data_IF_842627202310
#
_entry.id   IF_842627202310
#
_cell.length_a   1.000
_cell.length_b   1.000
_cell.length_c   1.000
_cell.angle_alpha   90.00
_cell.angle_beta   90.00
_cell.angle_gamma   90.00
#
_symmetry.space_group_name_H-M   'P 1'
#
loop_
_entity.id
_entity.type
_entity.pdbx_description
1 polymer ?
#
# COMPACT_ATOMS: atom_id res chain seq x y z
N UNK A 1 2.77 6.44 9.95
CA UNK A 1 1.40 5.56 9.63
C UNK A 1 1.94 5.72 8.18
N UNK A 2 1.24 6.66 7.72
CA UNK A 2 1.70 6.59 5.65
C UNK A 2 3.25 6.39 5.16
N UNK A 3 4.16 7.18 6.29
CA UNK A 3 5.71 6.83 5.74
C UNK A 3 5.68 4.82 5.71
N UNK A 4 5.58 4.16 6.48
CA UNK A 4 5.32 3.17 6.84
C UNK A 4 4.90 2.34 5.39
N UNK A 5 3.42 2.80 5.24
CA UNK A 5 2.71 2.38 4.37
C UNK A 5 3.61 2.88 2.60
N UNK A 6 4.21 3.45 2.62
CA UNK A 6 5.01 4.36 1.63
C UNK A 6 6.06 3.28 1.22
N UNK A 7 6.68 2.96 2.28
CA UNK A 7 8.20 2.03 2.28
C UNK A 7 7.49 1.04 1.77
N UNK A 8 6.14 0.40 2.67
CA UNK A 8 5.86 -1.03 2.34
C UNK A 8 5.30 -1.05 0.87
N UNK A 9 4.96 -0.22 0.11
CA UNK A 9 4.31 0.22 -1.19
C UNK A 9 5.70 -0.11 -2.11
N UNK A 10 6.43 0.92 -1.76
CA UNK A 10 7.96 0.88 -2.66
C UNK A 10 8.75 -0.69 -2.38
N UNK A 11 7.97 -1.58 -1.44
CA UNK A 11 9.13 -2.44 -1.23
C UNK A 11 10.11 -2.73 -0.93
N UNK A 12 10.56 -1.58 -0.54
CA UNK A 12 11.95 -1.25 0.29
C UNK A 12 12.86 -2.30 1.07
N UNK A 13 12.20 -2.60 1.59
CA UNK A 13 12.69 -4.13 2.11
C UNK A 13 12.97 -5.03 1.51
N UNK A 14 12.58 -5.28 0.65
CA UNK A 14 12.54 -6.62 -0.74
C UNK A 14 13.61 -6.42 -1.15
N UNK A 15 15.03 -7.49 -1.50
CA UNK A 15 15.53 -7.62 -2.37
C UNK A 15 15.34 -7.09 -3.43
N UNK A 16 16.49 -6.66 -4.18
CA UNK A 16 15.98 -5.27 -5.40
C UNK A 16 16.09 -6.45 -6.59
N UNK A 17 16.40 -7.54 -6.67
CA UNK A 17 15.89 -8.77 -7.45
C UNK A 17 14.42 -9.21 -7.82
N UNK A 18 13.97 -9.27 -6.46
CA UNK A 18 12.55 -9.37 -6.32
C UNK A 18 11.42 -8.54 -5.83
N UNK A 19 11.79 -7.18 -6.06
CA UNK A 19 11.12 -6.28 -5.97
C UNK A 19 9.98 -5.94 -6.75
N UNK A 20 8.72 -5.73 -5.84
CA UNK A 20 7.86 -5.67 -6.83
C UNK A 20 7.45 -4.44 -6.97
N UNK A 21 6.75 -4.11 -8.36
CA UNK A 21 5.95 -2.42 -8.53
C UNK A 21 5.13 -2.28 -6.88
N UNK A 22 4.78 -0.49 -7.09
CA UNK A 22 4.16 -0.20 -6.15
C UNK A 22 2.53 -0.51 -6.21
N UNK A 23 1.94 -0.69 -7.40
CA UNK A 23 0.89 -1.22 -7.56
C UNK A 23 0.36 -2.58 -7.27
N UNK A 24 1.65 -3.42 -7.35
CA UNK A 24 1.41 -5.07 -7.15
C UNK A 24 1.34 -5.14 -5.56
N UNK A 25 1.93 -4.29 -4.73
CA UNK A 25 2.27 -4.20 -3.15
C UNK A 25 0.85 -3.72 -3.15
N UNK A 26 0.74 -2.46 -3.50
CA UNK A 26 -0.62 -1.71 -3.21
C UNK A 26 -2.30 -2.92 -3.45
N UNK A 27 -2.39 -3.63 -4.55
CA UNK A 27 -3.22 -4.86 -4.60
C UNK A 27 -3.26 -6.16 -3.31
N UNK A 28 -1.64 -6.07 -3.11
CA UNK A 28 -1.49 -7.04 -1.82
C UNK A 28 -2.09 -6.85 -0.49
N UNK A 29 -1.94 -5.34 -0.03
CA UNK A 29 -2.14 -4.68 0.82
C UNK A 29 -3.87 -4.57 1.04
N UNK A 30 -4.23 -4.23 -0.04
CA UNK A 30 -6.18 -3.90 -0.19
C UNK A 30 -6.63 -6.01 0.04
N UNK A 31 -6.17 -6.75 -0.59
CA UNK A 31 -6.39 -7.94 -0.45
C UNK A 31 -6.46 -8.40 1.26
N UNK A 32 -5.28 -7.66 1.99
CA UNK A 32 -4.88 -8.55 3.29
C UNK A 32 -6.19 -7.57 4.15
N UNK A 33 -6.15 -6.13 3.87
CA UNK A 33 -7.13 -5.48 4.78
C UNK A 33 -8.64 -5.90 4.34
N UNK A 34 -9.10 -5.95 3.22
CA UNK A 34 -10.04 -6.87 2.78
C UNK A 34 -10.38 -8.32 3.68
N UNK A 35 -9.26 -9.20 3.40
CA UNK A 35 -9.43 -10.70 4.11
C UNK A 35 -9.51 -10.53 5.65
N UNK A 36 -8.70 -9.36 6.37
CA UNK A 36 -9.13 -9.02 7.40
C UNK A 36 -10.39 -8.91 8.36
N UNK A 37 -10.13 -9.17 10.04
CA UNK A 37 -11.21 -9.76 10.93
C UNK A 37 -11.53 -8.42 11.37
N UNK A 38 -11.00 -7.23 10.65
CA UNK A 38 -11.17 -5.55 10.87
C UNK A 38 -12.43 -5.15 11.22
N UNK A 39 -13.00 -4.22 11.62
CA UNK A 39 -14.50 -3.74 11.54
C UNK A 39 -14.26 -2.49 10.25
N UNK A 40 -15.76 -2.77 9.50
CA UNK A 40 -15.52 -2.39 8.17
C UNK A 40 -15.33 -1.10 7.89
N UNK A 41 -15.24 0.01 8.95
CA UNK A 41 -14.99 1.20 9.00
C UNK A 41 -13.51 1.58 8.91
N UNK A 42 -12.25 0.42 9.98
CA UNK A 42 -11.30 0.52 10.13
C UNK A 42 -10.80 0.18 8.83
N UNK A 43 -11.20 -1.06 7.80
CA UNK A 43 -11.03 -1.48 6.58
C UNK A 43 -10.70 -0.57 5.63
N UNK A 44 -11.95 0.04 5.52
CA UNK A 44 -12.30 1.43 4.18
C UNK A 44 -11.31 2.70 4.57
N UNK A 45 -11.20 3.19 6.15
CA UNK A 45 -10.28 4.05 6.64
C UNK A 45 -8.84 3.30 6.09
N UNK A 46 -8.05 2.21 6.29
CA UNK A 46 -6.92 1.81 5.56
C UNK A 46 -6.85 1.69 4.45
N UNK A 47 -8.01 1.23 3.80
CA UNK A 47 -7.46 1.25 1.99
C UNK A 47 -7.75 2.47 1.58
N UNK A 48 -8.39 3.81 2.17
CA UNK A 48 -7.97 5.14 1.47
C UNK A 48 -6.62 5.69 2.03
N UNK A 49 -6.20 5.39 3.26
CA UNK A 49 -4.93 5.54 3.84
C UNK A 49 -3.97 4.92 2.65
N UNK A 50 -4.15 3.72 1.97
CA UNK A 50 -3.25 3.34 0.74
C UNK A 50 -3.61 3.55 -0.56
N UNK A 51 -4.67 4.34 -0.60
CA UNK A 51 -5.23 4.85 -1.99
C UNK A 51 -4.31 6.28 -2.18
N UNK A 52 -4.43 7.27 -0.80
CA UNK A 52 -3.91 8.20 -0.76
C UNK A 52 -2.29 8.30 -1.14
N UNK A 53 -1.79 7.41 -0.76
CA UNK A 53 -0.12 6.76 -0.88
C UNK A 53 0.54 6.45 -1.71
N UNK A 54 -0.65 5.97 -2.79
CA UNK A 54 -0.11 5.47 -4.12
C UNK A 54 -0.21 6.55 -5.03
N UNK A 55 -1.49 7.18 -4.61
CA UNK A 55 -2.02 9.02 -5.64
C UNK A 55 -0.48 9.45 -5.22
N UNK A 56 -0.15 9.82 -4.50
CA UNK A 56 0.89 10.45 -3.81
C UNK A 56 2.81 10.07 -4.82
N UNK A 57 2.63 8.94 -4.82
CA UNK A 57 3.62 7.63 -5.23
C UNK A 57 3.31 8.09 -7.16
N UNK A 58 2.55 8.06 -7.52
CA UNK A 58 2.45 8.36 -9.22
C UNK A 58 2.94 10.13 -9.37
N UNK A 59 1.66 10.69 -8.17
CA UNK A 59 1.54 12.24 -8.70
C UNK A 59 3.63 12.43 -9.36
N UNK A 60 4.41 12.07 -8.23
CA UNK A 60 5.71 12.32 -8.14
C UNK A 60 6.34 11.70 -9.24
N UNK A 61 5.70 11.17 -10.23
CA UNK A 61 6.45 10.31 -11.34
C UNK A 61 5.87 11.86 -12.43
N UNK A 62 5.48 12.84 -12.26
CA UNK A 62 5.08 13.47 -13.04
C UNK A 62 5.90 14.99 -13.14
#
# INVERSE_FOLDING_TARGET
>A
MYETIRQELRDEWTHPRVRQSSEVKFYYAVKRVAASDLPDGMKVALIQAYLTVMEQLQANHT
#
